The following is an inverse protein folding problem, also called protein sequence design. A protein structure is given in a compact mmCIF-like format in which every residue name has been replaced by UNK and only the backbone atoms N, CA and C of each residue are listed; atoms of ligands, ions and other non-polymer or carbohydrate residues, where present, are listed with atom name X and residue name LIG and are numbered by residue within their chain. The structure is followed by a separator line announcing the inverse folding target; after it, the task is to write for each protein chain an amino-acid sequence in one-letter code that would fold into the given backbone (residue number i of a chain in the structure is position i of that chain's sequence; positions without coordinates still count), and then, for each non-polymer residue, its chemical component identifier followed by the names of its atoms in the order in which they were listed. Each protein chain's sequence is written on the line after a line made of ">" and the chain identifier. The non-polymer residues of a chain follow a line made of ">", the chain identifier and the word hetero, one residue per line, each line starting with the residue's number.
data_IF_717546384775
#
_entry.id   IF_717546384775
#
_cell.length_a   1.000
_cell.length_b   1.000
_cell.length_c   1.000
_cell.angle_alpha   90.00
_cell.angle_beta   90.00
_cell.angle_gamma   90.00
#
_symmetry.space_group_name_H-M   'P 1'
#
loop_
_entity.id
_entity.type
_entity.pdbx_description
1 polymer ?
#
# COMPACT_ATOMS: atom_id res chain seq x y z
N UNK A 1 5.09 13.53 -12.09
CA UNK A 1 3.83 13.01 -11.64
C UNK A 1 3.25 12.12 -12.96
N UNK A 2 3.07 10.77 -12.18
CA UNK A 2 1.68 9.83 -12.88
C UNK A 2 0.98 9.38 -11.93
N UNK A 3 -0.40 9.78 -13.11
CA UNK A 3 -1.87 9.42 -12.00
C UNK A 3 -1.59 8.58 -12.25
N UNK A 4 -1.80 7.09 -11.20
CA UNK A 4 -1.76 5.44 -11.68
C UNK A 4 -3.27 5.43 -11.74
N UNK A 5 -4.11 6.16 -10.98
CA UNK A 5 -5.75 5.59 -11.31
C UNK A 5 -6.31 7.03 -11.73
N UNK A 6 -6.92 6.42 -12.57
CA UNK A 6 -7.66 7.54 -13.87
C UNK A 6 -9.08 8.22 -13.06
N UNK A 7 -9.61 7.23 -12.21
CA UNK A 7 -10.80 7.89 -11.53
C UNK A 7 -12.08 6.91 -12.36
N UNK A 8 -12.09 6.05 -13.45
CA UNK A 8 -12.65 5.72 -14.94
C UNK A 8 -12.65 4.31 -15.05
N UNK A 9 -11.69 3.63 -14.78
CA UNK A 9 -11.42 2.27 -15.51
C UNK A 9 -10.17 1.26 -14.40
N UNK A 10 -9.65 0.84 -14.74
CA UNK A 10 -9.08 -0.20 -14.37
C UNK A 10 -7.56 -0.16 -15.28
N UNK A 11 -7.43 0.83 -16.20
CA UNK A 11 -6.37 0.64 -16.83
C UNK A 11 -5.08 1.24 -16.00
N UNK A 12 -3.95 0.20 -16.77
CA UNK A 12 -2.66 0.76 -15.70
C UNK A 12 -2.82 -0.55 -14.88
N UNK A 13 -3.73 -1.03 -14.52
CA UNK A 13 -4.05 -2.13 -13.27
C UNK A 13 -4.33 -3.74 -13.72
N UNK A 14 -3.78 -4.15 -13.40
CA UNK A 14 -4.81 -5.73 -13.30
C UNK A 14 -4.95 -6.07 -11.82
N UNK A 15 -5.91 -7.55 -11.84
CA UNK A 15 -5.98 -8.36 -10.25
C UNK A 15 -4.92 -9.44 -10.32
N UNK A 16 -4.45 -8.71 -9.14
CA UNK A 16 -3.01 -9.47 -8.62
C UNK A 16 -3.63 -10.86 -8.89
N UNK A 17 -4.60 -11.72 -8.59
CA UNK A 17 -4.87 -13.40 -8.43
C UNK A 17 -3.95 -13.77 -7.65
N UNK A 18 -4.56 -13.34 -6.41
CA UNK A 18 -4.38 -13.99 -5.17
C UNK A 18 -5.13 -15.70 -5.09
N UNK A 19 -6.30 -15.54 -5.76
CA UNK A 19 -7.14 -17.29 -5.53
C UNK A 19 -8.13 -17.32 -5.20
N UNK A 20 -8.47 -15.93 -4.65
CA UNK A 20 -9.93 -15.84 -3.86
C UNK A 20 -10.08 -14.57 -3.78
N UNK A 21 -9.87 -13.51 -4.69
CA UNK A 21 -10.26 -12.26 -4.88
C UNK A 21 -11.70 -12.28 -5.24
N UNK A 22 -11.91 -10.72 -4.16
CA UNK A 22 -13.68 -11.04 -4.15
C UNK A 22 -13.47 -9.87 -5.83
N UNK A 23 -14.95 -9.20 -6.17
CA UNK A 23 -14.91 -8.35 -7.22
C UNK A 23 -14.20 -7.09 -7.21
N UNK A 24 -13.40 -6.64 -8.29
CA UNK A 24 -12.51 -5.74 -8.50
C UNK A 24 -13.22 -4.93 -9.33
N UNK A 25 -13.39 -3.18 -9.34
CA UNK A 25 -14.36 -2.61 -9.63
C UNK A 25 -14.32 -1.08 -9.90
N UNK A 26 -14.75 -0.22 -10.96
CA UNK A 26 -14.24 1.33 -10.40
C UNK A 26 -15.88 1.48 -10.17
N UNK A 27 -16.23 2.24 -9.11
CA UNK A 27 -17.59 2.92 -8.40
C UNK A 27 -17.04 4.44 -8.23
N UNK A 28 -18.50 5.12 -8.73
CA UNK A 28 -18.24 6.79 -8.75
C UNK A 28 -16.99 7.32 -8.33
N UNK A 29 -16.05 7.26 -9.24
CA UNK A 29 -14.27 7.56 -9.80
C UNK A 29 -13.24 6.64 -8.74
N UNK A 30 -13.93 5.81 -7.72
CA UNK A 30 -13.05 5.13 -6.92
C UNK A 30 -12.80 3.77 -7.33
N UNK A 31 -11.41 3.06 -6.78
CA UNK A 31 -11.36 1.69 -7.30
C UNK A 31 -11.68 0.65 -5.89
N UNK A 32 -12.54 0.22 -6.33
CA UNK A 32 -13.19 -0.59 -5.39
C UNK A 32 -12.84 -2.13 -5.36
N UNK A 33 -12.24 -2.50 -4.21
CA UNK A 33 -11.88 -3.91 -3.50
C UNK A 33 -12.86 -4.69 -3.01
N UNK A 34 -13.38 -5.79 -3.30
CA UNK A 34 -14.46 -6.09 -2.56
C UNK A 34 -14.05 -6.98 -1.75
N UNK A 35 -14.35 -7.18 -0.20
CA UNK A 35 -14.05 -8.42 0.16
C UNK A 35 -14.02 -9.97 -0.69
N UNK A 36 -13.26 -10.42 -1.11
CA UNK A 36 -12.65 -11.96 -1.54
C UNK A 36 -12.75 -12.87 0.19
N UNK A 37 -11.76 -14.18 -0.26
CA UNK A 37 -12.37 -14.80 1.19
C UNK A 37 -11.22 -14.56 1.96
N UNK A 38 -10.23 -14.07 1.56
CA UNK A 38 -8.96 -13.44 2.29
C UNK A 38 -8.35 -11.98 1.68
N UNK A 39 -7.46 -12.37 0.82
CA UNK A 39 -6.76 -10.84 -0.13
C UNK A 39 -7.60 -10.66 -1.43
N UNK A 40 -7.85 -9.63 -1.61
CA UNK A 40 -8.35 -8.97 -2.79
C UNK A 40 -7.27 -7.87 -3.48
N UNK A 41 -6.90 -7.83 -4.43
CA UNK A 41 -5.76 -6.55 -5.07
C UNK A 41 -5.88 -6.36 -6.41
N UNK A 42 -5.07 -5.08 -6.27
CA UNK A 42 -4.27 -5.15 -8.09
C UNK A 42 -3.22 -4.64 -7.94
N UNK A 43 -2.23 -4.95 -9.33
CA UNK A 43 -1.48 -4.60 -9.20
C UNK A 43 -1.14 -4.06 -10.72
N UNK A 44 0.17 -3.00 -10.34
CA UNK A 44 0.34 -2.38 -11.68
C UNK A 44 1.10 -2.92 -12.64
N UNK A 45 0.94 -2.83 -14.01
CA UNK A 45 0.98 -3.61 -15.40
C UNK A 45 2.37 -2.93 -16.10
N UNK A 46 2.80 -1.77 -15.79
CA UNK A 46 4.23 -1.61 -15.82
C UNK A 46 5.42 -1.46 -15.28
N UNK A 47 5.84 -2.34 -14.71
CA UNK A 47 7.07 -2.22 -14.07
C UNK A 47 8.30 -1.17 -14.20
N UNK A 48 8.34 -1.16 -15.37
CA UNK A 48 9.73 0.36 -16.30
C UNK A 48 9.43 1.13 -15.98
N UNK A 49 7.88 1.58 -15.79
CA UNK A 49 7.97 3.40 -15.39
C UNK A 49 7.33 3.49 -13.73
N UNK A 50 7.97 2.40 -13.30
CA UNK A 50 8.23 2.90 -11.96
C UNK A 50 9.62 3.22 -11.00
N UNK A 51 9.61 4.52 -10.81
CA UNK A 51 11.15 4.46 -10.15
C UNK A 51 11.10 3.80 -8.89
N UNK A 52 12.36 3.26 -8.83
CA UNK A 52 13.02 2.24 -7.62
C UNK A 52 13.41 3.34 -6.28
N UNK A 53 13.54 4.50 -6.28
CA UNK A 53 14.01 5.13 -4.87
C UNK A 53 13.91 6.79 -5.44
N UNK A 54 13.73 7.93 -5.00
CA UNK A 54 13.06 8.96 -4.71
C UNK A 54 12.24 9.56 -5.31
N UNK A 55 10.77 9.16 -5.10
CA UNK A 55 9.31 8.93 -5.03
C UNK A 55 8.40 8.86 -4.24
N UNK A 56 7.38 9.69 -4.32
CA UNK A 56 6.36 9.54 -3.18
C UNK A 56 4.60 8.97 -3.72
N UNK A 57 4.42 8.44 -3.30
CA UNK A 57 3.03 7.96 -3.62
C UNK A 57 1.55 8.68 -2.34
N UNK A 58 1.18 9.01 -3.03
CA UNK A 58 -0.05 9.73 -2.68
C UNK A 58 -1.40 8.95 -3.26
N UNK A 59 -2.42 8.70 -1.74
CA UNK A 59 -3.37 8.39 -2.15
C UNK A 59 -4.49 8.65 -1.16
N UNK A 60 -5.86 8.51 -1.30
CA UNK A 60 -6.34 8.26 -0.26
C UNK A 60 -7.35 6.82 -0.15
N UNK A 61 -7.45 6.59 0.84
CA UNK A 61 -8.01 5.37 1.04
C UNK A 61 -8.60 4.95 2.23
N UNK A 62 -10.23 4.51 2.03
CA UNK A 62 -10.89 4.00 3.11
C UNK A 62 -11.53 2.27 3.31
N UNK A 63 -11.38 2.16 4.40
CA UNK A 63 -12.02 0.64 4.97
C UNK A 63 -13.65 1.05 4.92
N UNK A 64 -14.24 0.48 3.87
CA UNK A 64 -15.76 0.37 3.62
C UNK A 64 -16.77 -0.28 4.61
N UNK A 65 -15.99 -2.07 4.69
CA UNK A 65 -16.34 -2.43 5.52
C UNK A 65 -15.64 -3.71 5.71
N UNK A 66 -15.83 -4.30 7.38
CA UNK A 66 -14.71 -5.63 7.44
C UNK A 66 -14.08 -4.91 8.82
N UNK A 67 -13.20 -6.12 9.11
CA UNK A 67 -11.97 -5.70 10.12
C UNK A 67 -11.02 -5.97 10.15
N UNK A 68 -9.89 -6.06 9.25
CA UNK A 68 -8.58 -5.90 8.83
C UNK A 68 -7.98 -5.06 7.99
N UNK A 69 -7.18 -5.07 6.88
CA UNK A 69 -6.41 -3.55 6.64
C UNK A 69 -7.15 -3.67 5.20
N UNK A 70 -7.30 -2.52 4.95
CA UNK A 70 -7.84 -1.92 3.55
C UNK A 70 -6.63 -1.65 2.34
N UNK A 71 -5.67 -1.08 3.08
CA UNK A 71 -4.36 -0.80 2.66
C UNK A 71 -2.90 -1.62 2.72
N UNK A 72 -3.21 -2.59 2.17
CA UNK A 72 -1.47 -3.16 1.93
C UNK A 72 -1.39 -3.05 0.71
N UNK A 73 -0.43 -1.61 0.70
CA UNK A 73 0.66 -1.08 0.08
C UNK A 73 1.96 -1.86 -0.02
N UNK A 74 2.27 -2.58 -1.58
CA UNK A 74 3.42 -2.82 -2.13
C UNK A 74 4.05 -1.98 -2.86
N UNK A 75 5.10 -1.99 -2.79
CA UNK A 75 5.98 -0.95 -3.59
C UNK A 75 7.61 -1.28 -3.55
N UNK A 76 8.35 -0.59 -4.88
CA UNK A 76 9.85 -0.99 -5.06
C UNK A 76 10.61 -0.17 -4.27
N UNK A 77 11.81 -0.86 -3.39
CA UNK A 77 12.56 -0.09 -3.23
C UNK A 77 14.01 -0.71 -3.52
N UNK A 78 15.26 0.60 -4.07
CA UNK A 78 15.79 -0.29 -4.98
C UNK A 78 15.93 -1.76 -5.82
N UNK A 79 16.12 -2.87 -5.49
CA UNK A 79 15.99 -4.34 -5.94
C UNK A 79 15.21 -4.91 -5.25
N UNK A 80 14.36 -4.32 -3.95
CA UNK A 80 13.60 -4.98 -2.90
C UNK A 80 12.19 -4.51 -3.08
N UNK A 81 10.99 -5.48 -2.59
CA UNK A 81 9.89 -4.50 -2.57
C UNK A 81 9.56 -4.68 -1.26
N UNK A 82 8.66 -3.91 -1.02
CA UNK A 82 8.50 -3.26 0.43
C UNK A 82 7.13 -3.36 0.51
N UNK A 83 6.35 -3.34 1.99
CA UNK A 83 4.41 -3.48 2.12
C UNK A 83 4.48 -2.21 2.89
N UNK A 84 3.70 -1.36 3.14
CA UNK A 84 2.84 -0.96 4.16
C UNK A 84 1.38 -1.46 4.64
N UNK A 85 1.36 -1.71 5.31
CA UNK A 85 -0.16 -2.03 6.40
C UNK A 85 -0.45 -1.37 7.31
N UNK A 86 -1.94 -0.96 6.33
CA UNK A 86 -2.57 0.11 7.72
C UNK A 86 -4.22 -0.63 7.99
N UNK A 87 -3.69 -0.88 9.14
CA UNK A 87 -5.13 -1.50 9.85
C UNK A 87 -5.05 -3.10 10.19
N UNK A 88 -4.09 -3.32 9.60
CA UNK A 88 -3.89 -4.83 9.53
C UNK A 88 -4.02 -5.28 11.32
N UNK A 89 -3.60 -7.18 11.53
CA UNK A 89 -4.05 -7.54 12.29
C UNK A 89 -5.44 -7.41 13.70
N UNK A 90 -6.75 -7.83 12.64
CA UNK A 90 -7.82 -7.28 13.58
C UNK A 90 -7.83 -5.79 13.50
N UNK A 91 -7.59 -5.11 12.21
CA UNK A 91 -8.30 -4.02 12.03
C UNK A 91 -6.95 -2.81 12.90
N UNK A 92 -6.14 -2.51 13.50
CA UNK A 92 -5.61 -1.55 14.00
C UNK A 92 -4.26 -1.42 13.51
N UNK A 93 -3.18 -2.43 13.80
CA UNK A 93 -1.53 -2.54 13.57
C UNK A 93 -1.43 -1.83 11.90
N UNK A 94 -0.45 -1.03 12.43
CA UNK A 94 -0.08 -0.69 11.12
C UNK A 94 1.77 -0.31 10.86
N UNK A 95 2.50 -0.64 9.87
CA UNK A 95 3.61 -0.50 10.00
C UNK A 95 4.26 -1.07 8.43
N UNK A 96 5.69 -1.27 7.84
CA UNK A 96 6.25 -1.87 7.43
C UNK A 96 6.26 -3.24 7.32
N UNK A 97 5.96 -4.11 6.05
CA UNK A 97 6.52 -5.48 6.47
C UNK A 97 7.96 -5.89 6.37
N UNK A 98 7.69 -6.85 7.01
CA UNK A 98 9.17 -7.64 6.76
C UNK A 98 10.50 -7.24 6.84
N UNK A 99 10.66 -6.26 7.65
CA UNK A 99 11.85 -5.24 8.29
C UNK A 99 12.83 -6.57 9.08
N UNK A 100 13.73 -7.11 8.34
CA UNK A 100 14.96 -7.84 9.19
C UNK A 100 14.20 -9.09 9.65
N UNK A 101 13.47 -9.57 8.24
CA UNK A 101 12.28 -11.01 8.71
C UNK A 101 11.01 -10.79 9.53
N UNK A 102 11.24 -9.46 10.07
CA UNK A 102 10.17 -9.12 11.14
C UNK A 102 8.43 -8.50 10.35
N UNK A 103 7.58 -9.29 10.53
CA UNK A 103 6.00 -8.92 10.57
C UNK A 103 6.12 -7.09 10.54
N UNK A 104 5.28 -6.22 10.13
CA UNK A 104 4.74 -5.27 10.13
C UNK A 104 3.96 -5.28 11.80
N UNK A 105 3.82 -6.20 12.28
CA UNK A 105 3.30 -5.98 14.19
C UNK A 105 4.53 -6.39 14.50
N UNK A 106 5.69 -6.81 14.52
CA UNK A 106 6.77 -7.24 15.02
C UNK A 106 8.06 -6.12 15.04
N UNK A 107 8.23 -5.46 14.26
CA UNK A 107 9.43 -4.15 14.28
C UNK A 107 9.17 -3.05 14.63
N UNK A 108 10.33 -2.38 14.74
CA UNK A 108 10.60 -0.98 14.72
C UNK A 108 9.24 0.42 14.36
N UNK A 109 8.78 0.19 13.16
CA UNK A 109 7.96 0.86 12.31
C UNK A 109 6.50 0.41 13.21
N UNK A 110 6.15 -0.63 13.60
CA UNK A 110 5.25 -1.15 14.27
C UNK A 110 4.41 -0.14 15.18
N UNK A 111 2.85 0.53 14.81
CA UNK A 111 1.84 1.60 15.40
C UNK A 111 0.20 0.58 15.66
N UNK A 112 -0.08 1.34 16.56
CA UNK A 112 -1.50 0.84 16.62
C UNK A 112 -2.49 1.99 16.31
N UNK A 113 -3.38 2.19 15.19
CA UNK A 113 -4.35 3.12 14.96
C UNK A 113 -5.86 2.93 14.85
N UNK A 114 -6.65 3.10 15.21
CA UNK A 114 -7.81 2.79 14.94
C UNK A 114 -8.24 3.46 13.83
N UNK A 115 -9.49 2.78 12.86
CA UNK A 115 -9.65 3.30 11.45
C UNK A 115 -11.18 2.82 11.59
N UNK A 116 -11.95 3.90 11.09
CA UNK A 116 -13.51 3.85 11.65
C UNK A 116 -13.78 3.49 10.19
N UNK A 117 -14.69 2.56 9.60
CA UNK A 117 -15.34 2.39 8.76
C UNK A 117 -16.08 3.34 8.06
N UNK A 118 -16.14 3.42 6.52
CA UNK A 118 -16.36 4.52 5.98
C UNK A 118 -15.89 6.32 6.46
N UNK A 119 -14.79 6.17 6.82
CA UNK A 119 -13.91 7.14 6.79
C UNK A 119 -12.37 7.17 5.78
N UNK A 120 -12.76 8.37 5.02
CA UNK A 120 -11.48 8.60 4.27
C UNK A 120 -10.15 8.93 4.78
N UNK A 121 -9.06 8.40 4.82
CA UNK A 121 -7.57 8.69 5.21
C UNK A 121 -6.74 9.30 4.00
N UNK A 122 -6.13 10.09 4.43
CA UNK A 122 -4.87 10.90 3.27
C UNK A 122 -3.98 10.33 3.86
N UNK A 123 -2.73 9.20 2.64
CA UNK A 123 -1.79 8.13 2.76
C UNK A 123 -0.94 9.07 1.98
N UNK A 124 0.12 9.27 2.52
CA UNK A 124 1.67 9.86 2.00
C UNK A 124 2.47 8.70 2.06
N UNK A 125 3.23 8.09 1.34
CA UNK A 125 4.22 7.21 1.15
C UNK A 125 5.56 8.08 0.63
N UNK A 126 6.47 8.30 1.22
CA UNK A 126 7.89 8.38 0.84
C UNK A 126 8.93 7.65 0.81
N UNK A 127 9.41 7.32 -0.53
CA UNK A 127 10.90 6.23 -0.22
C UNK A 127 11.66 7.10 -0.60
N UNK A 128 12.41 6.80 0.19
CA UNK A 128 14.14 7.42 -0.17
C UNK A 128 15.43 6.56 -0.51
N UNK A 129 16.55 6.60 -0.75
CA UNK A 129 17.48 5.11 -0.84
C UNK A 129 17.67 4.29 0.54
N UNK A 130 17.75 5.11 1.74
CA UNK A 130 17.86 4.91 3.07
C UNK A 130 16.69 4.89 3.97
N UNK A 131 15.83 5.71 3.12
CA UNK A 131 14.74 5.78 4.37
C UNK A 131 13.35 5.76 3.98
N UNK A 132 12.47 5.25 4.61
CA UNK A 132 10.79 5.46 4.37
C UNK A 132 10.04 6.50 5.55
N UNK A 133 9.22 7.23 4.90
CA UNK A 133 8.34 8.16 5.66
C UNK A 133 6.79 8.05 5.69
N UNK A 134 6.00 7.58 6.34
CA UNK A 134 4.56 7.97 6.25
C UNK A 134 3.78 8.64 6.62
N UNK A 135 3.04 8.78 6.14
CA UNK A 135 2.11 9.97 6.83
C UNK A 135 0.91 9.75 6.49
N UNK A 136 0.05 9.90 7.09
CA UNK A 136 -1.98 9.49 7.38
C UNK A 136 -2.54 10.92 7.88
N UNK A 137 -3.49 11.73 7.21
CA UNK A 137 -3.91 13.02 7.34
C UNK A 137 -2.56 14.13 7.71
N UNK A 138 -1.59 13.92 6.78
CA UNK A 138 -0.91 14.87 6.87
C UNK A 138 0.03 15.00 8.36
N UNK A 139 -0.44 13.78 9.39
CA UNK A 139 0.64 13.22 10.52
C UNK A 139 1.24 12.19 9.69
N UNK A 140 2.62 12.72 10.17
CA UNK A 140 3.94 11.48 10.16
C UNK A 140 3.70 10.68 11.49
N UNK A 141 3.73 9.14 10.49
CA UNK A 141 3.37 7.97 11.47
C UNK A 141 4.57 7.05 11.43
N UNK A 142 5.21 6.68 10.79
CA UNK A 142 6.42 5.84 10.60
C UNK A 142 7.54 6.80 9.79
N UNK A 143 9.04 6.69 10.42
CA UNK A 143 9.68 7.54 9.81
C UNK A 143 11.15 6.06 10.15
N UNK A 144 11.38 5.20 9.10
CA UNK A 144 12.21 4.27 9.26
C UNK A 144 13.68 4.15 8.44
N UNK A 145 14.78 4.21 9.26
CA UNK A 145 15.92 4.33 8.50
C UNK A 145 15.98 2.72 8.28
N UNK A 146 17.04 2.67 6.89
CA UNK A 146 16.96 1.29 6.25
C UNK A 146 18.31 1.28 5.87
N UNK A 147 19.67 2.11 6.53
CA UNK A 147 20.42 1.64 6.64
C UNK A 147 20.89 0.17 6.92
N UNK A 148 21.47 -1.03 6.54
CA UNK A 148 21.93 -1.80 6.80
C UNK A 148 20.61 -3.30 6.87
N UNK A 149 19.43 -2.57 6.64
CA UNK A 149 18.02 -3.47 6.81
C UNK A 149 18.27 -4.38 5.85
N UNK A 150 17.09 -5.52 5.94
CA UNK A 150 16.97 -6.37 4.76
C UNK A 150 15.46 -5.86 5.12
N UNK A 151 14.78 -5.53 3.62
CA UNK A 151 13.54 -5.06 3.13
C UNK A 151 13.19 -6.56 2.74
N UNK A 152 11.42 -6.42 2.57
CA UNK A 152 10.75 -7.45 1.46
C UNK A 152 9.37 -7.33 2.11
N UNK A 153 8.88 -8.69 1.36
CA UNK A 153 7.53 -8.47 1.80
C UNK A 153 6.86 -9.88 2.45
N UNK A 154 5.89 -10.26 3.21
CA UNK A 154 5.35 -11.79 3.49
C UNK A 154 4.53 -12.14 2.11
N UNK A 155 4.97 -13.61 1.63
CA UNK A 155 4.62 -14.37 0.79
C UNK A 155 3.19 -14.16 0.51
N UNK A 156 2.31 -13.90 0.57
CA UNK A 156 0.90 -13.92 0.89
C UNK A 156 0.43 -12.36 0.04
N UNK A 157 1.39 -11.91 -0.06
CA UNK A 157 1.14 -10.36 -0.78
C UNK A 157 2.42 -10.17 -1.63
N UNK A 158 3.01 -11.56 -2.30
CA UNK A 158 3.98 -11.42 -3.59
C UNK A 158 3.00 -11.11 -5.02
N UNK A 159 1.71 -11.59 -5.06
CA UNK A 159 0.85 -11.44 -6.14
C UNK A 159 1.05 -10.13 -6.26
N UNK A 160 1.11 -9.01 -5.50
CA UNK A 160 1.54 -7.14 -5.28
C UNK A 160 2.70 -6.60 -5.95
N UNK A 161 3.63 -7.49 -6.34
CA UNK A 161 5.10 -7.05 -7.11
C UNK A 161 4.58 -6.56 -8.73
N UNK A 162 5.06 -5.60 -9.17
CA UNK A 162 6.08 -4.23 -7.99
C UNK A 162 5.50 -3.51 -7.50
N UNK A 163 4.27 -3.06 -7.88
CA UNK A 163 3.46 -1.81 -7.12
C UNK A 163 1.91 -2.81 -7.07
N UNK A 164 1.44 -2.48 -5.85
CA UNK A 164 0.03 -2.88 -5.65
C UNK A 164 -0.54 -2.62 -4.54
N UNK A 165 -1.91 -2.44 -4.39
CA UNK A 165 -2.68 -2.51 -3.56
C UNK A 165 -3.60 -3.57 -3.11
N UNK A 166 -3.86 -4.01 -2.09
CA UNK A 166 -4.48 -4.85 -1.49
C UNK A 166 -5.32 -4.72 -0.01
N UNK A 167 -6.17 -5.42 -0.10
CA UNK A 167 -7.40 -5.54 1.35
C UNK A 167 -7.33 -6.92 1.78
N UNK A 168 -7.18 -7.48 2.96
CA UNK A 168 -7.61 -8.89 4.02
C UNK A 168 -8.67 -8.28 4.53
N UNK A 169 -10.11 -9.62 4.12
CA UNK A 169 -11.04 -9.54 4.83
C UNK A 169 -11.93 -8.16 5.37
N UNK A 170 -11.85 -7.23 4.45
CA UNK A 170 -11.81 -6.25 3.99
C UNK A 170 -12.29 -5.34 2.77
N UNK A 171 -13.88 -4.76 2.75
CA UNK A 171 -13.76 -4.25 1.56
C UNK A 171 -13.02 -3.04 1.60
N UNK A 172 -12.27 -2.41 0.67
CA UNK A 172 -11.83 -1.32 0.80
C UNK A 172 -11.89 -0.49 -0.34
N UNK A 173 -11.84 1.07 -0.46
CA UNK A 173 -12.00 1.85 -1.26
C UNK A 173 -10.65 3.11 -1.79
N UNK A 174 -10.32 3.05 -3.05
CA UNK A 174 -9.10 3.92 -3.36
C UNK A 174 -9.38 5.03 -4.07
N UNK A 175 -8.90 5.99 -4.15
CA UNK A 175 -8.57 7.12 -4.91
C UNK A 175 -7.58 8.24 -5.03
N UNK A 176 -7.59 8.83 -5.69
CA UNK A 176 -6.52 10.11 -5.81
C UNK A 176 -5.19 9.66 -6.14
N UNK A 177 -4.82 8.08 -6.43
CA UNK A 177 -3.51 7.47 -6.59
C UNK A 177 -2.79 7.99 -7.55
N UNK A 178 -1.52 9.04 -6.75
CA UNK A 178 -0.38 9.31 -7.94
C UNK A 178 1.11 9.08 -7.18
N UNK A 179 1.72 8.61 -8.51
CA UNK A 179 3.72 9.13 -8.17
C UNK A 179 3.95 9.92 -8.50
N UNK A 180 4.56 10.76 -7.80
CA UNK A 180 5.59 11.39 -7.96
C UNK A 180 7.17 11.15 -7.53
N UNK A 181 8.01 11.27 -8.78
CA UNK A 181 9.43 11.06 -8.44
C UNK A 181 9.72 12.39 -8.49
N UNK A 182 10.93 12.45 -7.50
CA UNK A 182 11.79 13.61 -7.40
C UNK A 182 13.38 13.66 -7.39
N UNK A 183 13.78 14.19 -7.72
CA UNK A 183 15.61 14.17 -8.03
C UNK A 183 16.01 14.40 -6.52
N UNK A 184 16.89 13.10 -6.00
CA UNK A 184 17.45 13.21 -4.85
C UNK A 184 17.94 14.54 -4.61
N UNK A 185 17.67 15.18 -2.82
CA UNK A 185 18.50 16.00 -2.23
C UNK A 185 19.61 15.87 -2.28
N UNK A 186 20.34 16.80 -2.50
CA UNK A 186 21.95 16.59 -2.66
C UNK A 186 22.48 16.88 -1.49
#
# INVERSE_FOLDING_TARGET
>A
EIKLFNGKNLDGWKNSMFGGDGEIGVEDGQLILDMGNDITGVTWKDEKALPKVNYEISLEAQRVDGSDFFCGLTFPIKDDPCSLILGGWGGTVCGLSSLDFKDASENETTLFRDFKNGQWYKIRLRVLEKRITVWIDGKEIIDADLAGKKVGIRSEVEPSKPLGFCSFRTKAALRNIVLKEFESPK
#
